data_IF_615017648573
#
_entry.id   IF_615017648573
#
_cell.length_a   1.000
_cell.length_b   1.000
_cell.length_c   1.000
_cell.angle_alpha   90.00
_cell.angle_beta   90.00
_cell.angle_gamma   90.00
#
_symmetry.space_group_name_H-M   'P 1'
#
loop_
_entity.id
_entity.type
_entity.pdbx_description
1 polymer ?
#
# COMPACT_ATOMS: atom_id res chain seq x y z
N UNK A 1 27.87 -5.63 55.87
CA UNK A 1 27.47 -6.68 54.88
C UNK A 1 26.60 -6.85 54.15
N UNK A 2 25.31 -6.52 54.34
CA UNK A 2 24.43 -6.23 53.45
C UNK A 2 24.40 -5.26 52.48
N UNK A 3 24.70 -3.95 52.41
CA UNK A 3 25.19 -2.63 51.74
C UNK A 3 26.19 -3.27 50.22
N UNK A 4 26.46 -3.63 50.31
CA UNK A 4 27.74 -4.47 49.29
C UNK A 4 26.95 -5.44 48.42
N UNK A 5 26.34 -6.31 48.68
CA UNK A 5 25.23 -7.18 47.59
C UNK A 5 24.51 -6.55 46.64
N UNK A 6 23.92 -5.54 47.16
CA UNK A 6 22.76 -4.75 46.88
C UNK A 6 23.65 -3.89 45.76
N UNK A 7 25.07 -3.68 45.60
CA UNK A 7 25.50 -3.22 44.74
C UNK A 7 26.18 -3.85 43.80
N UNK A 8 26.62 -5.03 44.10
CA UNK A 8 26.90 -5.80 43.34
C UNK A 8 25.53 -6.76 42.16
N UNK A 9 24.42 -6.72 42.69
CA UNK A 9 23.54 -7.01 42.76
C UNK A 9 22.89 -5.89 41.14
N UNK A 10 23.02 -4.79 41.60
CA UNK A 10 22.80 -3.74 40.80
C UNK A 10 23.60 -3.78 39.69
N UNK A 11 24.96 -3.83 39.86
CA UNK A 11 25.66 -3.93 38.42
C UNK A 11 26.11 -4.91 38.13
N UNK A 12 25.63 -5.60 38.17
CA UNK A 12 25.61 -7.21 37.77
C UNK A 12 24.08 -6.89 36.77
N UNK A 13 23.03 -6.26 37.45
CA UNK A 13 22.15 -6.57 36.26
C UNK A 13 21.86 -5.17 35.17
N UNK A 14 22.71 -4.16 35.80
CA UNK A 14 22.93 -3.33 34.50
C UNK A 14 23.81 -3.86 33.66
N UNK A 15 25.16 -4.45 33.63
CA UNK A 15 25.68 -5.38 32.73
C UNK A 15 24.98 -6.25 31.89
N UNK A 16 24.17 -7.14 32.33
CA UNK A 16 23.23 -7.71 31.93
C UNK A 16 22.28 -6.83 30.84
N UNK A 17 21.72 -5.78 31.09
CA UNK A 17 21.08 -5.07 30.19
C UNK A 17 21.79 -4.38 29.07
N UNK A 18 22.91 -3.61 29.46
CA UNK A 18 23.86 -3.45 28.11
C UNK A 18 24.40 -4.78 27.62
N UNK A 19 24.64 -5.66 27.66
CA UNK A 19 24.86 -7.18 26.92
C UNK A 19 23.29 -7.27 26.37
N UNK A 20 22.42 -7.09 26.62
CA UNK A 20 20.92 -7.80 25.99
C UNK A 20 20.70 -6.63 25.41
N UNK A 21 20.82 -5.27 25.26
CA UNK A 21 20.57 -4.09 24.23
C UNK A 21 21.71 -4.32 23.08
N UNK A 22 23.45 -4.60 23.63
CA UNK A 22 24.16 -4.62 22.68
C UNK A 22 23.93 -5.88 21.70
N UNK A 23 23.43 -7.21 22.26
CA UNK A 23 22.47 -8.10 21.56
C UNK A 23 21.75 -7.94 19.94
N UNK A 24 20.60 -7.27 20.93
CA UNK A 24 19.27 -7.18 19.99
C UNK A 24 20.37 -5.75 18.94
N UNK A 25 20.81 -4.93 19.49
CA UNK A 25 21.78 -3.93 18.26
C UNK A 25 22.47 -4.78 17.63
N UNK A 26 23.28 -6.07 17.78
CA UNK A 26 23.68 -6.42 16.96
C UNK A 26 23.18 -7.27 15.70
N UNK A 27 21.81 -7.84 16.36
CA UNK A 27 20.78 -8.54 15.56
C UNK A 27 20.28 -7.49 14.94
N UNK A 28 19.49 -6.65 14.84
CA UNK A 28 19.19 -5.70 13.79
C UNK A 28 20.04 -5.39 12.94
N UNK A 29 21.01 -4.80 13.01
CA UNK A 29 22.19 -4.75 12.45
C UNK A 29 22.34 -5.43 10.96
N UNK A 30 22.37 -6.68 11.63
CA UNK A 30 22.22 -8.24 10.79
C UNK A 30 20.95 -8.38 9.97
N UNK A 31 20.20 -8.07 10.07
CA UNK A 31 18.61 -7.79 9.56
C UNK A 31 18.91 -6.87 8.64
N UNK A 32 19.24 -5.84 8.93
CA UNK A 32 18.87 -4.98 8.06
C UNK A 32 20.17 -4.85 6.65
N UNK A 33 21.38 -5.93 6.87
CA UNK A 33 22.28 -6.19 6.28
C UNK A 33 21.39 -6.99 5.11
N UNK A 34 20.86 -8.02 5.26
CA UNK A 34 20.38 -8.64 4.58
C UNK A 34 18.90 -7.96 3.74
N UNK A 35 18.30 -6.88 4.49
CA UNK A 35 17.49 -6.38 3.89
C UNK A 35 17.67 -5.61 2.42
N UNK A 36 19.01 -5.10 2.81
CA UNK A 36 20.34 -4.31 1.86
C UNK A 36 20.24 -5.66 0.62
N UNK A 37 21.12 -6.45 1.19
CA UNK A 37 21.54 -7.80 0.38
C UNK A 37 20.14 -8.18 -0.93
N UNK A 38 18.92 -8.55 -0.48
CA UNK A 38 17.82 -8.65 -1.17
C UNK A 38 17.31 -7.94 -2.08
N UNK A 39 17.76 -6.35 -1.70
CA UNK A 39 17.20 -5.63 -2.32
C UNK A 39 18.14 -5.17 -3.41
N UNK A 40 19.54 -5.56 -3.21
CA UNK A 40 20.30 -5.07 -4.23
C UNK A 40 20.16 -6.27 -5.53
N UNK A 41 19.79 -7.20 -5.05
CA UNK A 41 19.39 -8.80 -6.12
C UNK A 41 18.40 -8.35 -6.42
N UNK A 42 17.32 -7.57 -5.77
CA UNK A 42 15.76 -7.45 -6.66
C UNK A 42 16.26 -6.38 -7.37
N UNK A 43 17.12 -5.37 -7.34
CA UNK A 43 17.36 -4.38 -8.33
C UNK A 43 18.30 -5.13 -9.43
N UNK A 44 19.22 -5.84 -9.89
CA UNK A 44 19.71 -6.53 -10.81
C UNK A 44 18.81 -7.95 -11.12
N UNK A 45 17.54 -7.82 -10.62
CA UNK A 45 16.65 -8.73 -11.67
C UNK A 45 17.10 -9.99 -10.89
N UNK A 46 17.92 -10.35 -10.30
CA UNK A 46 17.95 -11.66 -9.74
C UNK A 46 17.60 -12.07 -8.46
N UNK A 47 17.07 -13.31 -8.18
CA UNK A 47 16.31 -13.65 -7.17
C UNK A 47 17.09 -15.34 -6.35
N UNK A 48 18.21 -14.50 -6.24
CA UNK A 48 19.35 -15.60 -6.14
C UNK A 48 19.74 -15.30 -4.01
N UNK A 49 19.11 -14.54 -3.84
CA UNK A 49 19.17 -14.71 -2.25
C UNK A 49 18.01 -15.33 -1.51
N UNK A 50 18.80 -16.52 -0.66
CA UNK A 50 17.77 -17.52 0.67
C UNK A 50 18.70 -17.42 1.74
N UNK A 51 17.84 -17.10 2.67
CA UNK A 51 18.12 -17.30 4.19
C UNK A 51 17.75 -18.03 4.33
N UNK A 52 18.47 -18.81 5.60
CA UNK A 52 17.90 -19.58 6.61
C UNK A 52 17.48 -19.73 7.26
N UNK A 53 16.04 -20.18 7.31
CA UNK A 53 14.88 -20.39 7.94
C UNK A 53 14.47 -20.40 9.98
N UNK A 54 16.02 -19.68 10.30
CA UNK A 54 15.84 -20.28 11.59
C UNK A 54 15.01 -18.78 12.52
N UNK A 55 14.44 -18.01 12.01
CA UNK A 55 13.71 -17.24 12.65
C UNK A 55 12.39 -17.01 12.02
N UNK A 56 11.37 -16.02 12.29
CA UNK A 56 10.48 -15.64 11.66
C UNK A 56 10.50 -14.36 10.86
N UNK A 57 11.60 -13.74 10.98
CA UNK A 57 12.28 -12.78 9.56
C UNK A 57 12.53 -13.29 8.84
N UNK A 58 13.68 -13.83 8.45
CA UNK A 58 14.28 -14.99 7.25
C UNK A 58 12.95 -15.75 6.77
N UNK A 59 12.31 -16.40 7.08
CA UNK A 59 10.99 -16.73 6.61
C UNK A 59 9.71 -15.75 5.72
N UNK A 60 9.91 -14.63 6.38
CA UNK A 60 9.39 -13.32 5.60
C UNK A 60 10.07 -13.41 4.13
N UNK A 61 11.69 -13.44 4.31
CA UNK A 61 11.99 -12.50 3.17
C UNK A 61 11.81 -13.75 2.14
N UNK A 62 11.70 -14.86 2.49
CA UNK A 62 12.13 -16.16 1.48
C UNK A 62 10.62 -16.49 0.76
N UNK A 63 9.72 -16.07 1.91
CA UNK A 63 8.23 -15.96 0.84
C UNK A 63 8.17 -14.73 0.10
N UNK A 64 8.62 -13.67 0.44
CA UNK A 64 8.72 -12.65 -0.66
C UNK A 64 9.40 -12.85 -1.80
N UNK A 65 10.55 -13.39 -1.48
CA UNK A 65 11.17 -14.06 -3.11
C UNK A 65 10.61 -15.04 -3.97
N UNK A 66 9.87 -15.84 -2.71
CA UNK A 66 8.96 -17.36 -3.40
C UNK A 66 8.06 -16.49 -4.62
N UNK A 67 7.24 -15.15 -3.80
CA UNK A 67 6.37 -14.61 -4.33
C UNK A 67 6.52 -13.86 -5.80
N UNK A 68 7.58 -13.47 -5.42
CA UNK A 68 8.38 -12.77 -6.82
C UNK A 68 8.48 -14.12 -8.02
N UNK A 69 9.11 -14.99 -7.58
CA UNK A 69 9.59 -16.01 -8.58
C UNK A 69 8.13 -16.52 -9.21
N UNK A 70 7.36 -16.91 -8.68
CA UNK A 70 5.75 -16.95 -9.22
C UNK A 70 5.14 -16.02 -9.73
N UNK A 71 5.12 -14.63 -9.83
CA UNK A 71 4.79 -13.77 -10.60
C UNK A 71 5.64 -13.13 -11.65
N UNK A 72 7.08 -13.48 -11.78
CA UNK A 72 7.36 -13.61 -12.92
C UNK A 72 7.08 -14.05 -14.45
N UNK A 73 6.93 -15.61 -13.74
CA UNK A 73 6.21 -16.79 -14.76
C UNK A 73 5.05 -16.07 -15.28
N UNK A 74 4.25 -14.83 -14.77
CA UNK A 74 2.65 -15.08 -15.48
C UNK A 74 3.30 -13.22 -16.35
N UNK A 75 3.67 -12.75 -17.26
CA UNK A 75 3.32 -11.99 -18.19
C UNK A 75 3.07 -10.25 -17.92
N UNK A 76 4.21 -10.13 -16.68
CA UNK A 76 4.09 -8.82 -16.03
C UNK A 76 5.16 -7.68 -15.73
N UNK A 77 6.52 -8.43 -16.42
CA UNK A 77 8.08 -7.83 -16.20
C UNK A 77 7.84 -6.42 -16.16
N UNK A 78 6.94 -5.30 -16.82
CA UNK A 78 7.16 -4.09 -16.54
C UNK A 78 6.56 -3.19 -14.94
N UNK A 79 5.18 -3.98 -15.03
CA UNK A 79 4.84 -3.31 -14.19
C UNK A 79 5.35 -3.69 -12.27
N UNK A 80 6.25 -5.11 -12.36
CA UNK A 80 6.79 -5.25 -11.04
C UNK A 80 8.20 -4.73 -11.21
N UNK A 81 8.89 -4.47 -12.16
CA UNK A 81 10.18 -3.65 -11.83
C UNK A 81 9.94 -2.45 -11.46
N UNK A 82 8.81 -2.02 -11.60
CA UNK A 82 8.53 -0.51 -11.32
C UNK A 82 7.93 -0.71 -9.98
N UNK A 83 7.39 -1.62 -9.45
CA UNK A 83 6.96 -1.78 -8.07
C UNK A 83 8.16 -2.23 -7.07
N UNK A 84 8.89 -2.92 -7.96
CA UNK A 84 10.06 -3.39 -7.06
C UNK A 84 11.20 -2.27 -6.72
N UNK A 85 11.26 -1.55 -7.77
CA UNK A 85 12.08 0.13 -7.22
C UNK A 85 11.18 0.99 -6.53
N UNK A 86 9.84 1.36 -6.58
CA UNK A 86 9.30 1.73 -5.69
C UNK A 86 9.26 1.02 -4.12
N UNK A 87 8.95 -0.31 -4.16
CA UNK A 87 9.48 -0.61 -2.78
C UNK A 87 10.43 -0.46 -1.89
N UNK A 88 12.03 -0.70 -2.51
CA UNK A 88 13.14 -0.83 -2.44
C UNK A 88 12.99 0.94 -2.49
N UNK A 89 13.22 1.82 -2.77
CA UNK A 89 12.65 3.48 -2.73
C UNK A 89 11.92 3.72 -1.42
N UNK A 90 11.31 3.07 -1.40
CA UNK A 90 10.51 3.91 0.15
C UNK A 90 10.42 2.81 2.01
N UNK A 91 11.54 1.63 1.14
CA UNK A 91 11.62 0.90 2.11
C UNK A 91 13.34 1.54 2.62
N UNK A 92 13.90 2.10 1.83
CA UNK A 92 15.31 2.80 1.95
C UNK A 92 15.47 3.78 2.70
N UNK A 93 14.20 4.73 2.13
CA UNK A 93 13.94 5.87 2.71
C UNK A 93 13.50 6.10 4.48
N UNK A 94 12.49 4.99 4.55
CA UNK A 94 12.08 4.61 5.95
C UNK A 94 13.58 4.32 6.71
N UNK A 95 14.22 3.28 5.91
CA UNK A 95 14.92 2.51 6.89
C UNK A 95 16.20 3.12 7.73
N UNK A 96 16.88 3.80 6.20
CA UNK A 96 17.91 4.63 6.33
C UNK A 96 17.60 6.13 7.28
N UNK A 97 16.72 7.03 8.07
CA UNK A 97 16.69 7.51 8.59
C UNK A 97 17.08 6.81 10.21
N UNK A 98 16.32 5.64 10.28
CA UNK A 98 16.23 5.07 11.38
C UNK A 98 17.86 4.32 11.68
N UNK A 99 18.36 3.83 10.88
CA UNK A 99 19.28 3.49 10.61
C UNK A 99 20.74 4.80 11.28
N UNK A 100 20.08 5.61 10.21
CA UNK A 100 21.45 6.83 10.52
C UNK A 100 21.20 7.46 12.34
N UNK A 101 20.04 7.74 12.42
CA UNK A 101 20.06 8.12 13.65
C UNK A 101 20.39 7.36 14.66
N UNK A 102 20.10 6.17 14.95
CA UNK A 102 20.48 5.35 16.02
C UNK A 102 21.93 4.96 15.77
N UNK A 103 22.47 4.93 15.05
CA UNK A 103 24.16 5.21 14.83
C UNK A 103 24.66 5.88 15.23
N UNK A 104 23.87 7.49 15.14
CA UNK A 104 24.56 8.67 15.41
C UNK A 104 24.10 9.21 16.99
N UNK A 105 23.20 8.25 17.49
CA UNK A 105 22.45 8.48 18.97
C UNK A 105 23.95 7.58 19.66
N UNK A 106 23.84 6.24 19.16
CA UNK A 106 24.98 5.72 19.48
C UNK A 106 26.60 5.93 19.81
N UNK A 107 26.60 6.15 18.95
CA UNK A 107 28.02 7.63 18.77
C UNK A 107 28.03 8.67 19.77
N UNK A 108 27.01 9.35 19.87
CA UNK A 108 26.82 10.03 20.59
C UNK A 108 26.65 10.02 22.27
N UNK A 109 26.28 8.68 22.48
CA UNK A 109 25.77 8.72 23.79
C UNK A 109 27.50 8.59 24.95
N UNK A 110 28.21 8.16 23.88
CA UNK A 110 29.66 7.89 24.80
C UNK A 110 30.59 9.57 24.62
N UNK A 111 29.60 10.79 24.38
CA UNK A 111 30.76 11.77 23.75
C UNK A 111 29.68 13.06 24.99
N UNK A 112 30.59 13.51 26.00
CA UNK A 112 29.93 14.72 26.89
C UNK A 112 29.33 15.64 25.74
N UNK A 113 27.92 16.07 26.16
CA UNK A 113 27.89 17.66 25.32
C UNK A 113 26.61 17.79 24.16
N UNK A 114 25.66 16.54 23.99
CA UNK A 114 24.51 16.37 23.30
C UNK A 114 23.26 17.11 24.50
N UNK A 115 22.93 18.19 24.13
CA UNK A 115 21.19 18.49 24.39
C UNK A 115 19.82 17.37 24.71
N UNK A 116 19.17 17.12 25.74
CA UNK A 116 17.91 16.20 25.34
C UNK A 116 17.14 16.49 24.72
N UNK A 117 17.18 17.48 24.08
CA UNK A 117 16.35 17.73 22.80
C UNK A 117 16.90 17.59 21.56
N UNK A 118 18.12 17.12 20.94
CA UNK A 118 18.90 16.27 20.05
C UNK A 118 18.30 14.59 20.11
N UNK A 119 17.96 13.76 20.90
CA UNK A 119 17.99 13.06 21.15
C UNK A 119 16.44 12.63 21.58
N UNK A 120 15.51 13.45 22.22
CA UNK A 120 13.96 13.81 21.64
C UNK A 120 13.83 13.86 19.89
N UNK A 121 14.59 14.74 19.80
CA UNK A 121 14.13 14.91 18.10
C UNK A 121 14.55 13.94 16.88
N UNK A 122 15.82 13.40 17.46
CA UNK A 122 16.17 11.83 16.97
C UNK A 122 15.50 10.72 16.92
N UNK A 123 14.60 10.51 18.72
CA UNK A 123 13.85 9.63 19.02
C UNK A 123 12.61 9.73 18.04
N UNK A 124 11.47 11.19 17.72
CA UNK A 124 10.78 10.99 17.20
C UNK A 124 10.62 11.03 15.72
N UNK A 125 12.24 10.89 14.82
CA UNK A 125 12.19 10.81 13.85
C UNK A 125 12.30 9.52 13.64
N UNK A 126 12.82 8.32 14.52
CA UNK A 126 12.40 7.27 14.52
C UNK A 126 11.43 6.70 14.59
N UNK A 127 10.31 7.14 15.43
CA UNK A 127 8.95 6.70 15.79
C UNK A 127 8.55 6.89 14.37
N UNK A 128 8.51 7.98 14.01
CA UNK A 128 7.88 8.12 13.07
C UNK A 128 7.99 7.56 11.29
N UNK A 129 9.29 7.46 11.34
CA UNK A 129 9.84 6.76 10.41
C UNK A 129 9.27 5.22 10.14
N UNK A 130 9.49 4.54 11.85
CA UNK A 130 8.96 3.11 12.35
C UNK A 130 7.33 3.08 12.04
N UNK A 131 6.73 3.85 12.04
CA UNK A 131 5.53 3.88 11.75
C UNK A 131 4.85 4.36 10.05
N UNK A 132 5.64 4.78 9.67
CA UNK A 132 5.75 4.83 8.38
C UNK A 132 5.74 3.80 7.42
N UNK A 133 6.86 2.81 8.07
CA UNK A 133 7.12 1.56 7.27
C UNK A 133 6.12 0.57 7.49
N UNK A 134 5.42 0.69 9.24
CA UNK A 134 4.65 0.08 9.06
C UNK A 134 3.20 -0.20 8.21
N UNK A 135 3.15 1.42 8.08
CA UNK A 135 1.70 1.68 7.15
C UNK A 135 2.06 1.13 5.80
N UNK A 136 3.25 1.33 5.11
CA UNK A 136 3.83 1.10 3.92
C UNK A 136 3.30 -0.98 4.11
N UNK A 137 4.41 -1.49 5.46
CA UNK A 137 4.04 -3.08 4.96
C UNK A 137 2.39 -3.17 5.36
N UNK A 138 1.76 -2.62 6.00
CA UNK A 138 -0.03 -2.73 5.74
C UNK A 138 -0.54 -2.71 4.22
N UNK A 139 -0.12 -1.85 3.95
CA UNK A 139 -0.33 -1.16 2.00
C UNK A 139 0.38 -2.54 1.06
N UNK A 140 1.02 -2.90 1.35
CA UNK A 140 1.53 -4.06 0.88
C UNK A 140 0.44 -5.31 1.33
N UNK A 141 0.52 -5.39 2.33
CA UNK A 141 -0.53 -6.33 2.61
C UNK A 141 -2.07 -6.47 2.23
N UNK A 142 -2.61 -5.68 1.60
CA UNK A 142 -3.71 -5.52 1.18
C UNK A 142 -3.34 -5.39 -0.37
N UNK A 143 -2.53 -4.90 -0.87
CA UNK A 143 -2.25 -5.54 -2.42
C UNK A 143 -1.68 -6.78 -2.37
N UNK A 144 -1.06 -7.56 -1.52
CA UNK A 144 -0.82 -9.43 -1.94
C UNK A 144 -2.04 -10.16 -1.52
N UNK A 145 -2.68 -9.47 -0.63
CA UNK A 145 -3.67 -10.22 0.19
C UNK A 145 -5.44 -10.23 -0.34
N UNK A 146 -5.09 -9.71 -1.85
CA UNK A 146 -6.96 -9.95 -2.58
C UNK A 146 -7.48 -11.17 -2.50
N UNK A 147 -8.17 -11.42 -1.64
CA UNK A 147 -8.77 -12.58 -1.64
C UNK A 147 -9.65 -13.56 -2.75
N UNK A 148 -9.56 -14.38 -2.89
CA UNK A 148 -10.18 -15.55 -3.96
C UNK A 148 -11.86 -14.32 -3.78
N UNK A 149 -12.30 -14.14 -4.77
CA UNK A 149 -13.86 -13.91 -5.10
C UNK A 149 -14.67 -15.18 -4.74
N UNK A 150 -15.37 -14.64 -4.12
CA UNK A 150 -17.04 -15.21 -3.37
C UNK A 150 -17.96 -14.95 -4.48
N UNK A 151 -18.25 -15.20 -5.65
CA UNK A 151 -19.20 -14.32 -6.69
C UNK A 151 -20.53 -15.55 -6.61
N UNK A 152 -20.94 -14.35 -6.57
CA UNK A 152 -22.58 -14.36 -6.81
C UNK A 152 -23.52 -13.50 -7.99
N UNK A 153 -24.41 -14.03 -8.68
CA UNK A 153 -25.25 -13.18 -8.68
C UNK A 153 -25.70 -11.51 -8.40
N UNK A 154 -25.51 -10.69 -8.56
CA UNK A 154 -25.22 -9.14 -8.16
C UNK A 154 -26.88 -8.48 -9.38
N UNK A 155 -27.60 -7.84 -8.18
CA UNK A 155 -28.40 -6.64 -8.93
C UNK A 155 -27.35 -5.35 -9.02
N UNK A 156 -26.87 -4.83 -10.49
CA UNK A 156 -26.23 -3.85 -9.96
C UNK A 156 -27.03 -2.48 -9.69
N UNK A 157 -28.17 -2.20 -9.49
CA UNK A 157 -28.45 -1.38 -9.03
C UNK A 157 -28.55 -1.48 -7.52
N UNK A 158 -29.20 -2.64 -6.90
CA UNK A 158 -29.24 -2.71 -5.16
C UNK A 158 -27.75 -2.52 -5.06
N UNK A 159 -26.70 -3.06 -5.47
CA UNK A 159 -25.23 -2.93 -5.58
C UNK A 159 -25.05 -1.10 -5.48
N UNK A 160 -25.44 -0.56 -6.54
CA UNK A 160 -25.00 1.00 -6.75
C UNK A 160 -25.66 1.92 -5.85
N UNK A 161 -26.69 1.38 -5.71
CA UNK A 161 -27.69 2.40 -3.99
C UNK A 161 -26.75 2.01 -3.29
N UNK A 162 -26.37 0.73 -2.90
CA UNK A 162 -26.04 0.54 -1.40
C UNK A 162 -24.64 1.38 -1.07
N UNK A 163 -23.42 1.40 -2.53
CA UNK A 163 -22.54 2.03 -2.55
C UNK A 163 -22.45 3.54 -2.16
N UNK A 164 -23.25 4.07 -3.26
CA UNK A 164 -23.85 5.52 -2.92
C UNK A 164 -24.49 5.82 -1.27
N UNK A 165 -24.90 5.16 -0.93
CA UNK A 165 -25.41 5.34 0.36
C UNK A 165 -24.29 5.42 1.23
N UNK A 166 -23.28 4.90 1.13
CA UNK A 166 -22.13 4.54 2.31
C UNK A 166 -21.02 5.47 2.12
N UNK A 167 -21.34 6.55 0.71
CA UNK A 167 -20.37 7.41 0.35
C UNK A 167 -21.31 8.27 0.74
N UNK A 168 -22.64 8.99 0.84
CA UNK A 168 -23.60 9.87 1.26
C UNK A 168 -23.48 11.31 1.78
N UNK A 169 -22.47 10.95 2.97
CA UNK A 169 -22.21 11.71 4.20
C UNK A 169 -20.98 12.47 3.74
N UNK A 170 -19.48 11.46 3.18
CA UNK A 170 -18.99 11.91 2.69
C UNK A 170 -18.74 13.47 1.36
N UNK A 171 -19.79 12.48 0.25
CA UNK A 171 -19.81 13.48 -0.59
C UNK A 171 -20.55 14.63 -0.40
N UNK A 172 -21.45 14.67 0.30
CA UNK A 172 -22.55 15.96 1.08
C UNK A 172 -21.75 16.55 1.57
N UNK A 173 -20.08 16.51 2.67
CA UNK A 173 -19.50 17.23 3.28
C UNK A 173 -18.56 17.83 2.48
N UNK A 174 -17.94 17.03 0.73
CA UNK A 174 -17.37 17.72 -0.07
C UNK A 174 -18.54 18.73 -1.02
N UNK A 175 -19.59 18.89 -1.08
CA UNK A 175 -20.39 19.54 -1.60
C UNK A 175 -20.62 18.66 -3.18
N UNK A 176 -20.37 17.37 -2.85
CA UNK A 176 -20.68 16.88 -4.35
C UNK A 176 -21.80 15.83 -4.16
N UNK A 177 -22.17 15.62 -5.34
CA UNK A 177 -23.24 14.48 -5.48
C UNK A 177 -22.87 13.46 -6.58
N UNK A 178 -23.60 11.97 -6.10
CA UNK A 178 -23.33 11.04 -6.97
C UNK A 178 -24.42 10.19 -7.45
N UNK A 179 -24.49 10.15 -8.28
CA UNK A 179 -25.70 9.58 -9.24
C UNK A 179 -25.23 8.33 -9.88
N UNK A 180 -26.22 7.32 -9.81
CA UNK A 180 -26.49 6.19 -10.91
C UNK A 180 -27.59 5.80 -11.63
N UNK A 181 -27.37 6.06 -12.69
CA UNK A 181 -28.22 5.69 -14.22
C UNK A 181 -27.95 4.87 -15.02
N UNK A 182 -28.48 3.75 -15.17
CA UNK A 182 -28.29 2.65 -15.64
C UNK A 182 -29.09 2.96 -17.83
N UNK A 183 -28.20 2.50 -18.42
CA UNK A 183 -29.40 2.24 -19.47
C UNK A 183 -29.63 1.84 -20.04
N UNK A 184 -29.66 0.56 -18.81
CA UNK A 184 -30.79 -0.77 -19.29
C UNK A 184 -31.16 -1.13 -17.65
N UNK A 185 -32.58 -1.36 -17.42
CA UNK A 185 -32.80 -1.97 -16.19
C UNK A 185 -32.18 -3.48 -15.80
N UNK A 186 -31.97 -3.71 -14.74
CA UNK A 186 -32.34 -5.17 -14.28
C UNK A 186 -30.90 -5.85 -14.85
N UNK A 187 -29.68 -4.93 -14.77
CA UNK A 187 -28.42 -5.53 -15.34
C UNK A 187 -27.98 -5.97 -13.84
N UNK A 188 -27.43 -7.27 -14.21
CA UNK A 188 -26.62 -8.34 -13.40
C UNK A 188 -25.11 -8.79 -13.47
N UNK A 189 -24.40 -8.83 -12.85
CA UNK A 189 -22.96 -9.36 -13.02
C UNK A 189 -22.48 -10.52 -11.87
N UNK A 190 -22.11 -11.61 -12.26
CA UNK A 190 -21.20 -12.43 -11.48
C UNK A 190 -20.05 -12.06 -10.57
N UNK A 191 -20.26 -11.67 -9.08
CA UNK A 191 -19.20 -11.18 -8.70
C UNK A 191 -19.21 -11.19 -7.30
N UNK A 192 -17.70 -11.01 -6.59
CA UNK A 192 -18.15 -10.44 -5.16
C UNK A 192 -18.63 -9.42 -4.58
N UNK A 193 -19.74 -9.49 -4.43
CA UNK A 193 -20.17 -7.66 -3.66
C UNK A 193 -19.00 -6.86 -2.83
N UNK A 194 -18.31 -7.23 -1.65
CA UNK A 194 -17.41 -6.50 -0.85
C UNK A 194 -16.66 -6.12 -1.95
N UNK A 195 -16.15 -6.74 -2.75
CA UNK A 195 -14.95 -6.68 -3.71
C UNK A 195 -15.30 -5.64 -4.60
N UNK A 196 -16.11 -5.57 -4.96
CA UNK A 196 -16.50 -4.70 -6.55
C UNK A 196 -17.18 -3.41 -5.61
N UNK A 197 -17.78 -3.61 -4.52
CA UNK A 197 -18.23 -2.15 -3.85
C UNK A 197 -16.60 -1.68 -2.96
N UNK A 198 -15.79 -2.51 -2.97
CA UNK A 198 -14.69 -1.85 -2.88
C UNK A 198 -13.50 -0.93 -3.72
N UNK A 199 -13.98 -1.20 -5.11
CA UNK A 199 -13.72 -0.78 -6.09
C UNK A 199 -13.99 0.66 -6.67
N UNK A 200 -15.49 0.47 -6.48
CA UNK A 200 -16.71 1.66 -6.75
C UNK A 200 -16.58 2.68 -5.27
N UNK A 201 -16.02 2.54 -4.10
CA UNK A 201 -15.88 3.30 -2.77
C UNK A 201 -14.29 3.87 -3.22
N UNK A 202 -13.69 3.05 -3.74
CA UNK A 202 -12.22 3.56 -4.04
C UNK A 202 -12.41 4.79 -5.41
N UNK A 203 -12.79 4.74 -6.32
CA UNK A 203 -13.17 5.84 -7.38
C UNK A 203 -14.18 6.59 -7.21
N UNK A 204 -14.95 6.47 -6.28
CA UNK A 204 -16.18 7.72 -5.86
C UNK A 204 -15.01 8.49 -5.19
N UNK A 205 -14.20 7.76 -3.62
CA UNK A 205 -13.20 8.87 -3.00
C UNK A 205 -12.01 9.53 -3.73
N UNK A 206 -11.78 8.97 -5.15
CA UNK A 206 -10.71 9.35 -5.76
C UNK A 206 -11.27 10.84 -6.66
N UNK A 207 -12.97 10.46 -7.21
CA UNK A 207 -13.13 11.70 -7.30
C UNK A 207 -13.38 13.14 -6.42
N UNK A 208 -13.60 12.61 -5.36
CA UNK A 208 -14.57 13.42 -4.05
C UNK A 208 -13.12 14.11 -3.60
N UNK A 209 -11.52 13.44 -3.94
CA UNK A 209 -10.70 13.93 -3.58
C UNK A 209 -10.00 14.93 -4.43
N UNK A 210 -10.25 14.56 -5.50
CA UNK A 210 -10.12 15.79 -7.25
C UNK A 210 -10.77 16.71 -7.30
N UNK A 211 -11.72 17.10 -5.84
CA UNK A 211 -12.81 18.13 -5.76
C UNK A 211 -13.84 18.15 -6.32
N UNK A 212 -14.42 16.50 -7.23
CA UNK A 212 -15.26 16.72 -7.90
C UNK A 212 -16.54 16.96 -7.46
N UNK A 213 -17.77 17.71 -8.47
CA UNK A 213 -18.82 17.87 -7.69
C UNK A 213 -20.02 17.31 -8.14
N UNK A 214 -19.49 16.30 -9.17
CA UNK A 214 -20.73 15.58 -9.81
C UNK A 214 -19.92 14.72 -10.43
N UNK A 215 -20.57 13.08 -9.65
CA UNK A 215 -19.97 11.67 -10.10
C UNK A 215 -21.53 11.09 -10.42
N UNK A 216 -21.05 10.58 -11.95
CA UNK A 216 -22.49 10.39 -12.69
C UNK A 216 -22.03 8.60 -12.76
N UNK A 217 -22.54 7.71 -12.08
CA UNK A 217 -22.58 5.97 -12.91
C UNK A 217 -23.04 6.01 -13.71
N UNK A 218 -22.73 5.08 -14.95
CA UNK A 218 -23.91 4.80 -15.74
C UNK A 218 -23.22 2.85 -15.76
N UNK A 219 -24.19 2.18 -16.11
CA UNK A 219 -23.94 1.16 -16.82
C UNK A 219 -24.72 0.70 -17.63
N UNK A 220 -24.66 -0.31 -18.56
CA UNK A 220 -24.81 -0.34 -19.64
C UNK A 220 -24.38 -2.55 -20.36
N UNK A 221 -25.35 -3.14 -21.22
CA UNK A 221 -24.65 -4.39 -22.21
C UNK A 221 -23.51 -3.82 -23.40
N UNK A 222 -22.42 -4.35 -22.80
CA UNK A 222 -21.66 -4.12 -24.15
C UNK A 222 -21.72 -5.55 -25.69
N UNK A 223 -20.29 -5.71 -26.16
CA UNK A 223 -20.42 -6.81 -26.85
C UNK A 223 -20.61 -7.74 -26.16
N UNK A 224 -21.23 -8.92 -26.55
CA UNK A 224 -20.47 -10.05 -26.39
C UNK A 224 -20.53 -10.61 -24.65
N UNK A 225 -21.99 -10.54 -24.46
CA UNK A 225 -22.61 -10.10 -22.80
C UNK A 225 -21.87 -9.50 -22.23
N UNK A 226 -21.14 -8.78 -22.51
CA UNK A 226 -20.11 -8.15 -21.42
C UNK A 226 -21.16 -6.82 -20.68
N UNK A 227 -20.96 -6.46 -19.23
CA UNK A 227 -21.69 -5.60 -18.39
C UNK A 227 -20.69 -4.39 -18.51
N UNK A 228 -20.77 -3.34 -19.03
CA UNK A 228 -19.87 -2.13 -18.93
C UNK A 228 -20.55 -1.19 -17.94
N UNK A 229 -19.46 -0.74 -16.62
CA UNK A 229 -19.84 -0.10 -15.88
C UNK A 229 -19.15 1.41 -15.72
N UNK A 230 -19.41 2.18 -16.21
CA UNK A 230 -18.83 3.81 -16.08
C UNK A 230 -18.98 4.90 -15.06
N UNK A 231 -17.57 4.93 -14.75
CA UNK A 231 -17.81 5.96 -12.99
C UNK A 231 -16.78 7.75 -13.79
N UNK A 232 -18.04 8.58 -13.70
CA UNK A 232 -18.05 10.04 -14.29
C UNK A 232 -17.50 10.99 -13.27
N UNK A 233 -16.66 11.55 -13.42
CA UNK A 233 -16.24 12.76 -12.35
C UNK A 233 -16.20 14.13 -13.07
N UNK A 234 -16.46 15.17 -12.73
CA UNK A 234 -15.52 16.53 -13.30
C UNK A 234 -14.64 16.90 -12.33
N UNK A 235 -14.15 16.69 -11.26
CA UNK A 235 -12.87 17.04 -10.51
C UNK A 235 -11.67 17.03 -11.23
N UNK A 236 -10.85 17.37 -10.88
CA UNK A 236 -9.45 17.73 -11.26
C UNK A 236 -8.47 16.80 -12.37
N UNK A 237 -8.20 16.95 -13.77
CA UNK A 237 -8.05 16.11 -14.24
C UNK A 237 -6.79 15.47 -14.07
N UNK A 238 -6.22 13.86 -14.24
CA UNK A 238 -4.80 13.37 -13.90
C UNK A 238 -4.34 13.51 -15.24
N UNK A 239 -2.64 14.20 -14.46
CA UNK A 239 -1.99 14.51 -15.35
C UNK A 239 -1.63 13.96 -16.65
N UNK A 240 -1.33 14.22 -18.04
CA UNK A 240 -1.19 13.59 -18.25
C UNK A 240 0.12 11.99 -18.71
N UNK A 241 1.07 12.97 -17.92
CA UNK A 241 2.18 11.66 -17.85
C UNK A 241 1.88 10.80 -16.85
N UNK A 242 1.09 11.07 -15.84
CA UNK A 242 0.68 10.64 -14.69
C UNK A 242 -0.83 9.04 -15.36
N UNK A 243 -1.51 9.72 -16.38
CA UNK A 243 -2.44 8.53 -17.00
C UNK A 243 -1.85 7.21 -17.32
N UNK A 244 -0.33 6.67 -17.45
CA UNK A 244 -0.08 5.51 -18.02
C UNK A 244 0.47 4.75 -16.38
N UNK A 245 0.45 5.60 -15.55
CA UNK A 245 1.38 5.17 -14.41
C UNK A 245 0.06 5.19 -12.90
N UNK A 246 -0.86 5.56 -13.32
CA UNK A 246 -2.28 5.75 -11.96
C UNK A 246 -2.46 4.06 -11.74
N UNK A 247 -2.40 3.13 -12.03
CA UNK A 247 -2.50 2.00 -11.85
C UNK A 247 -1.23 0.86 -11.63
N UNK A 248 -0.21 2.12 -11.67
CA UNK A 248 1.11 0.95 -10.60
C UNK A 248 1.25 1.36 -9.26
N UNK A 249 1.22 0.34 -8.06
CA UNK A 249 1.25 0.06 -7.28
C UNK A 249 2.41 1.40 -6.52
N UNK A 250 1.85 2.21 -5.46
CA UNK A 250 2.21 3.05 -4.30
C UNK A 250 2.58 4.67 -5.58
N UNK A 251 2.26 4.91 -7.05
CA UNK A 251 2.03 5.40 -7.57
C UNK A 251 0.83 6.76 -6.86
N UNK A 252 1.32 7.90 -7.19
CA UNK A 252 0.35 8.79 -6.22
C UNK A 252 0.75 10.11 -6.46
N UNK A 253 -0.26 11.00 -6.90
CA UNK A 253 0.27 12.56 -7.55
C UNK A 253 -0.27 13.34 -5.36
N UNK A 254 -0.79 12.46 -5.09
CA UNK A 254 -1.63 13.38 -3.82
C UNK A 254 -1.05 13.23 -2.69
N UNK A 255 -0.51 13.86 -1.84
CA UNK A 255 0.67 13.57 -0.49
C UNK A 255 0.37 12.98 0.51
N UNK A 256 -1.14 12.65 0.33
CA UNK A 256 -1.96 11.38 1.92
C UNK A 256 -2.01 10.48 1.25
N UNK A 257 -1.79 10.63 -0.36
CA UNK A 257 -2.26 9.25 -0.89
C UNK A 257 -1.60 7.64 -1.02
N UNK A 258 -2.23 6.51 -0.15
CA UNK A 258 -1.21 5.25 -0.58
C UNK A 258 -0.86 5.10 -1.70
N UNK A 259 -1.49 5.36 -2.70
CA UNK A 259 -0.87 5.08 -4.00
C UNK A 259 -1.74 3.66 -4.82
N UNK A 260 -2.24 3.02 -3.85
CA UNK A 260 -2.77 1.36 -3.84
C UNK A 260 -4.05 1.12 -4.31
N UNK A 261 -5.13 2.20 -4.29
CA UNK A 261 -6.17 1.96 -4.43
C UNK A 261 -6.90 1.46 -5.51
N UNK A 262 -6.19 2.01 -6.90
CA UNK A 262 -6.43 1.78 -7.78
C UNK A 262 -5.56 0.58 -8.76
N UNK A 263 -4.23 -0.01 -8.15
CA UNK A 263 -4.42 -0.98 -8.34
C UNK A 263 -4.40 -2.04 -7.50
N UNK A 264 -4.96 -1.83 -6.41
CA UNK A 264 -5.97 -3.06 -5.99
C UNK A 264 -7.23 -2.98 -6.85
N UNK A 265 -7.87 -2.40 -7.33
CA UNK A 265 -9.24 -1.94 -8.21
C UNK A 265 -8.71 -3.05 -9.32
N UNK A 266 -8.02 -3.08 -9.89
CA UNK A 266 -7.10 -3.75 -11.22
C UNK A 266 -6.61 -5.10 -10.84
N UNK A 267 -6.43 -5.48 -9.86
CA UNK A 267 -6.15 -6.91 -9.13
C UNK A 267 -7.74 -7.70 -9.10
N UNK A 268 -8.59 -6.75 -8.16
CA UNK A 268 -9.74 -7.37 -8.09
C UNK A 268 -10.54 -7.89 -9.16
N UNK A 269 -10.30 -6.68 -10.43
CA UNK A 269 -11.23 -6.95 -11.88
C UNK A 269 -10.71 -7.88 -12.12
N UNK A 270 -9.37 -7.84 -12.30
CA UNK A 270 -8.24 -9.65 -12.94
C UNK A 270 -9.11 -10.89 -12.12
N UNK A 271 -9.08 -10.73 -10.90
CA UNK A 271 -9.51 -12.08 -10.26
C UNK A 271 -11.27 -11.99 -10.44
N UNK A 272 -11.75 -11.38 -11.53
CA UNK A 272 -12.87 -11.50 -11.89
C UNK A 272 -13.38 -11.74 -13.15
N UNK A 273 -12.34 -11.92 -14.04
CA UNK A 273 -11.96 -12.26 -15.59
C UNK A 273 -12.25 -10.38 -15.97
N UNK A 274 -12.99 -9.86 -15.69
CA UNK A 274 -12.87 -8.17 -16.17
C UNK A 274 -11.79 -7.56 -16.20
N UNK A 275 -11.76 -6.16 -16.44
CA UNK A 275 -10.74 -4.91 -16.40
C UNK A 275 -11.26 -3.74 -16.13
N UNK A 276 -10.49 -3.03 -15.64
CA UNK A 276 -10.68 -1.53 -15.31
C UNK A 276 -9.38 -0.55 -16.05
N UNK A 277 -9.94 0.43 -16.56
CA UNK A 277 -9.19 1.35 -17.73
C UNK A 277 -9.46 2.46 -17.20
N UNK A 278 -8.84 3.63 -17.47
CA UNK A 278 -9.22 4.87 -18.12
C UNK A 278 -9.57 5.44 -19.11
N UNK A 279 -10.35 5.97 -19.33
CA UNK A 279 -10.86 6.00 -21.33
C UNK A 279 -10.55 7.44 -21.20
N UNK A 280 -10.78 8.10 -20.62
CA UNK A 280 -10.77 10.12 -20.39
C UNK A 280 -10.44 10.75 -19.46
N UNK A 281 -9.53 11.43 -19.59
CA UNK A 281 -9.11 12.34 -18.17
C UNK A 281 -8.60 13.80 -18.86
N UNK A 282 -9.16 15.13 -18.75
CA UNK A 282 -9.41 16.38 -19.56
C UNK A 282 -10.16 17.09 -18.54
N UNK A 283 -9.88 18.17 -18.88
CA UNK A 283 -10.54 19.55 -17.92
C UNK A 283 -12.44 19.39 -17.90
N UNK A 284 -12.70 18.68 -18.74
CA UNK A 284 -13.68 18.11 -18.62
C UNK A 284 -14.60 16.99 -17.87
N UNK A 285 -14.07 15.93 -18.32
CA UNK A 285 -14.51 15.03 -16.75
C UNK A 285 -13.17 14.23 -17.12
N UNK A 286 -13.33 13.14 -15.78
CA UNK A 286 -12.69 12.00 -15.63
C UNK A 286 -13.47 10.59 -16.00
N UNK A 287 -13.04 9.30 -16.59
CA UNK A 287 -13.72 8.64 -16.90
C UNK A 287 -13.10 7.01 -16.42
N UNK A 288 -13.26 6.31 -15.76
CA UNK A 288 -13.01 4.85 -15.31
C UNK A 288 -14.11 4.06 -15.72
N UNK A 289 -13.62 3.18 -16.87
CA UNK A 289 -14.65 1.98 -17.16
C UNK A 289 -14.42 0.53 -16.73
N UNK A 290 -15.26 0.03 -16.13
CA UNK A 290 -15.11 -1.10 -15.51
C UNK A 290 -15.95 -2.71 -16.65
N UNK A 291 -15.32 -3.03 -16.82
CA UNK A 291 -16.00 -4.46 -17.40
C UNK A 291 -16.27 -5.72 -17.24
N UNK A 292 -16.77 -6.38 -16.40
CA UNK A 292 -17.38 -7.48 -16.58
C UNK A 292 -17.43 -8.67 -17.61
N UNK A 293 -17.58 -9.45 -17.53
CA UNK A 293 -17.57 -10.53 -18.09
C UNK A 293 -18.22 -12.10 -17.85
#
# INVERSE_FOLDING_TARGET
MTFTVWHIVGVSAIVAIIAALAATIKTRRKDIKKVAYMMDSLEDGELNFRFQEKNRFNRTLNRIRIIFEKQRQAHEQDSWTKLIRVLTHEIMNTVSPIASLSDMMAKSYDAEGHSELDIKAGLETISDSSKNLIGFVQTYRQLSGVAKPIRKALDLRELMDGVIALNSEYAASCGANCTYRPEEPDLMIYADEGQISQILINLIKNALQAGAKHIDISAKMGKDDEVIVLVANDGEPIPAAAQEQIFIPFYTTKKEGSGIGLSISRQIMRNHNGSIELLRSDAEQTIFELRFR
#
